data_IF_570731539608
#
_entry.id   IF_570731539608
#
_cell.length_a   1.000
_cell.length_b   1.000
_cell.length_c   1.000
_cell.angle_alpha   90.00
_cell.angle_beta   90.00
_cell.angle_gamma   90.00
#
_symmetry.space_group_name_H-M   'P 1'
#
loop_
_entity.id
_entity.type
_entity.pdbx_description
1 polymer ?
#
# COMPACT_ATOMS: atom_id res chain seq x y z
N UNK A 1 13.63 5.27 16.79
CA UNK A 1 14.64 5.32 15.67
C UNK A 1 15.57 6.42 15.23
N UNK A 2 15.13 7.66 15.41
CA UNK A 2 16.28 8.86 14.73
C UNK A 2 16.77 9.06 16.25
N UNK A 3 16.75 8.55 17.68
CA UNK A 3 17.73 8.62 18.53
C UNK A 3 18.59 8.12 18.88
N UNK A 4 18.39 6.66 18.33
CA UNK A 4 19.32 5.94 18.17
C UNK A 4 21.06 6.09 17.39
N UNK A 5 21.60 5.58 18.04
CA UNK A 5 23.38 6.75 17.76
C UNK A 5 23.46 5.66 16.35
N UNK A 6 23.41 4.51 15.92
CA UNK A 6 23.40 4.41 14.67
C UNK A 6 22.51 4.30 13.63
N UNK A 7 21.48 4.95 14.14
CA UNK A 7 20.77 5.82 12.96
C UNK A 7 21.30 7.02 12.05
N UNK A 8 21.13 7.12 11.10
CA UNK A 8 22.09 8.23 10.58
C UNK A 8 21.36 9.57 10.38
N UNK A 9 20.10 9.24 10.45
CA UNK A 9 19.16 10.63 10.36
C UNK A 9 19.12 11.31 8.71
N UNK A 10 18.88 12.11 8.35
CA UNK A 10 17.63 12.89 9.71
C UNK A 10 16.84 12.91 9.42
N UNK A 11 15.98 11.90 8.32
CA UNK A 11 15.02 10.69 8.66
C UNK A 11 14.76 9.71 8.37
N UNK A 12 13.52 9.43 8.43
CA UNK A 12 13.90 7.70 8.31
C UNK A 12 13.11 7.18 6.80
N UNK A 13 13.19 6.14 6.42
CA UNK A 13 12.35 5.34 5.66
C UNK A 13 11.29 4.98 6.16
N UNK A 14 10.45 4.15 5.50
CA UNK A 14 8.95 3.83 6.04
C UNK A 14 8.41 2.23 4.51
N UNK A 15 8.61 0.88 5.07
CA UNK A 15 8.08 -0.22 4.57
C UNK A 15 7.03 -0.90 4.66
N UNK A 16 5.86 -0.47 4.08
CA UNK A 16 5.15 -1.11 4.61
C UNK A 16 3.55 -1.82 3.23
N UNK A 17 3.46 -2.96 3.94
CA UNK A 17 2.63 -4.25 2.95
C UNK A 17 1.31 -3.42 3.73
N UNK A 18 0.20 -3.99 2.92
CA UNK A 18 -1.14 -3.94 3.35
C UNK A 18 -1.84 -2.78 4.17
N UNK A 19 -2.36 -2.69 5.58
CA UNK A 19 -2.67 -1.88 6.43
C UNK A 19 -1.40 -1.07 6.72
N UNK A 20 -0.19 -1.83 6.58
CA UNK A 20 1.35 -1.24 6.85
C UNK A 20 1.43 -0.02 5.64
N UNK A 21 1.09 0.12 4.74
CA UNK A 21 1.26 0.45 3.54
C UNK A 21 0.14 2.21 3.88
N UNK A 22 -0.91 1.81 4.42
CA UNK A 22 -1.75 3.17 4.61
C UNK A 22 -1.36 3.68 5.94
N UNK A 23 -0.48 3.04 6.90
CA UNK A 23 -0.26 3.67 8.04
C UNK A 23 0.83 4.56 7.60
N UNK A 24 2.00 3.64 6.46
CA UNK A 24 3.38 4.11 6.68
C UNK A 24 3.00 5.67 5.51
N UNK A 25 2.03 5.70 4.57
CA UNK A 25 1.50 7.11 3.98
C UNK A 25 1.06 8.25 5.27
N UNK A 26 -0.23 7.46 5.64
CA UNK A 26 -0.62 8.23 6.79
C UNK A 26 0.34 8.73 7.58
N UNK A 27 1.75 8.12 7.83
CA UNK A 27 2.82 8.62 9.25
C UNK A 27 3.79 10.06 8.47
N UNK A 28 3.93 9.48 6.49
CA UNK A 28 4.22 10.40 5.72
C UNK A 28 3.66 11.83 6.11
N UNK A 29 2.22 12.01 5.99
CA UNK A 29 1.68 12.83 6.03
C UNK A 29 1.45 13.58 6.84
N UNK A 30 1.61 13.18 8.09
CA UNK A 30 1.29 13.99 9.34
C UNK A 30 2.54 14.03 10.29
N UNK A 31 3.57 13.22 10.03
CA UNK A 31 4.72 13.56 11.07
C UNK A 31 5.95 14.00 10.29
N UNK A 32 7.09 14.60 10.89
CA UNK A 32 8.24 15.16 10.70
C UNK A 32 9.01 14.10 10.45
N UNK A 33 10.57 14.27 9.45
CA UNK A 33 10.95 13.54 9.45
C UNK A 33 10.84 12.07 8.60
N UNK A 34 9.92 11.59 8.07
CA UNK A 34 10.09 10.39 6.95
C UNK A 34 10.53 11.24 5.60
N UNK A 35 11.35 10.27 4.91
CA UNK A 35 12.21 10.70 3.85
C UNK A 35 12.25 10.27 2.89
N UNK A 36 11.21 9.02 3.13
CA UNK A 36 11.30 8.22 1.96
C UNK A 36 10.01 7.05 2.18
N UNK A 37 8.94 6.56 1.76
CA UNK A 37 8.05 5.64 1.84
C UNK A 37 7.98 4.45 0.71
N UNK A 38 7.74 3.02 0.74
CA UNK A 38 7.42 2.04 -0.06
C UNK A 38 6.43 1.65 0.46
N UNK A 39 5.75 1.18 -0.94
CA UNK A 39 4.18 0.86 -0.19
C UNK A 39 3.98 -0.50 -0.91
N UNK A 40 3.79 -1.39 -0.17
CA UNK A 40 2.98 -3.31 -1.39
C UNK A 40 1.66 -2.76 -1.17
N UNK A 41 1.08 -3.13 -2.01
CA UNK A 41 -0.32 -3.02 -2.08
C UNK A 41 -1.02 -2.64 -0.77
N UNK A 42 -0.80 -1.53 -0.64
CA UNK A 42 -1.18 -0.94 0.17
C UNK A 42 -2.36 0.04 -0.19
N UNK A 43 -3.90 0.12 0.98
CA UNK A 43 -4.60 1.20 0.69
C UNK A 43 -4.01 2.34 0.69
N UNK A 44 -4.76 3.62 -0.18
CA UNK A 44 -4.51 4.99 -0.11
C UNK A 44 -5.36 5.45 0.40
N UNK A 45 -6.64 4.93 1.06
CA UNK A 45 -7.36 5.84 2.29
C UNK A 45 -7.38 4.68 4.16
N UNK A 46 -7.66 5.02 4.63
CA UNK A 46 -7.57 4.65 6.26
C UNK A 46 -8.88 3.47 6.20
N UNK A 47 -8.24 2.25 6.41
CA UNK A 47 -9.23 1.05 6.58
C UNK A 47 -9.10 0.43 7.95
N UNK A 48 -10.15 -0.59 7.72
CA UNK A 48 -10.42 -1.28 9.20
C UNK A 48 -10.86 -0.36 10.60
N UNK A 49 -9.97 0.52 11.01
CA UNK A 49 -10.33 1.45 12.49
C UNK A 49 -10.16 2.84 11.72
N UNK A 50 -10.89 3.99 12.68
CA UNK A 50 -10.24 5.29 12.74
C UNK A 50 -9.21 5.52 13.18
N UNK A 51 -8.04 6.04 12.56
CA UNK A 51 -7.02 6.36 12.40
C UNK A 51 -6.78 7.81 13.27
N UNK A 52 -6.19 8.08 14.41
CA UNK A 52 -6.12 9.23 15.34
C UNK A 52 -4.64 9.78 15.39
N UNK A 53 -4.67 10.78 14.96
CA UNK A 53 -2.90 12.18 15.29
C UNK A 53 -3.48 13.31 16.15
N UNK A 54 -3.32 13.39 16.95
CA UNK A 54 -3.72 14.20 18.01
C UNK A 54 -5.29 14.91 17.89
N UNK A 55 -5.58 16.13 17.44
CA UNK A 55 -6.98 16.63 17.22
C UNK A 55 -7.69 15.73 16.16
N UNK A 56 -6.45 15.29 14.83
CA UNK A 56 -7.71 14.72 13.53
C UNK A 56 -7.92 13.38 13.89
N UNK A 57 -8.71 12.94 13.15
CA UNK A 57 -9.34 11.47 13.02
C UNK A 57 -9.24 11.19 11.52
N UNK A 58 -8.98 10.59 11.13
CA UNK A 58 -9.24 9.82 9.25
C UNK A 58 -10.32 8.96 9.97
N UNK A 59 -11.82 9.13 9.38
CA UNK A 59 -12.68 7.75 9.38
C UNK A 59 -12.16 6.65 8.57
N UNK A 60 -12.27 5.14 9.00
CA UNK A 60 -12.43 4.15 8.10
C UNK A 60 -13.22 4.18 7.17
N UNK A 61 -12.22 3.46 5.86
CA UNK A 61 -13.24 3.84 4.47
C UNK A 61 -14.70 2.85 4.92
N UNK A 62 -15.37 3.14 4.55
CA UNK A 62 -16.79 2.33 4.14
C UNK A 62 -16.28 0.42 3.53
N UNK A 63 -16.76 -0.11 4.33
CA UNK A 63 -17.03 -1.76 3.50
C UNK A 63 -18.19 -2.13 3.18
N UNK A 64 -18.44 -2.69 2.07
CA UNK A 64 -19.85 -2.63 1.60
C UNK A 64 -19.64 -4.92 1.64
N UNK A 65 -19.71 -5.35 2.54
CA UNK A 65 -19.83 -6.99 2.16
C UNK A 65 -20.72 -7.88 1.21
N UNK A 66 -21.99 -6.99 0.64
CA UNK A 66 -22.77 -7.26 -0.18
C UNK A 66 -21.92 -7.70 -1.55
N UNK A 67 -20.88 -6.84 -1.68
CA UNK A 67 -19.80 -6.54 -2.85
C UNK A 67 -18.74 -8.13 -2.61
N UNK A 68 -18.70 -8.68 -1.84
CA UNK A 68 -17.89 -10.04 -1.74
C UNK A 68 -18.29 -11.08 -2.32
N UNK A 69 -17.21 -11.70 -3.08
CA UNK A 69 -17.87 -12.52 -4.61
C UNK A 69 -17.58 -13.82 -4.08
N UNK A 70 -17.84 -14.98 -3.97
CA UNK A 70 -17.67 -16.25 -4.53
C UNK A 70 -16.49 -16.68 -5.65
N UNK A 71 -15.42 -16.67 -5.40
CA UNK A 71 -14.49 -16.78 -6.26
C UNK A 71 -14.85 -18.11 -6.81
N UNK A 72 -14.45 -19.23 -5.48
CA UNK A 72 -14.16 -20.77 -6.19
C UNK A 72 -14.87 -21.48 -4.89
N UNK A 73 -15.79 -22.18 -4.86
CA UNK A 73 -16.59 -22.85 -3.72
C UNK A 73 -16.11 -22.48 -2.34
N UNK A 74 -16.48 -20.88 -1.77
CA UNK A 74 -16.42 -20.23 -0.64
C UNK A 74 -15.54 -20.08 0.08
N UNK A 75 -14.38 -19.68 -1.48
CA UNK A 75 -12.94 -19.13 -1.50
C UNK A 75 -13.84 -17.66 -2.23
N UNK A 76 -13.08 -16.51 -1.29
CA UNK A 76 -14.20 -15.27 -1.46
C UNK A 76 -13.16 -14.55 -1.62
N UNK A 77 -13.53 -13.12 -2.64
CA UNK A 77 -12.85 -12.19 -3.50
C UNK A 77 -13.09 -11.00 -2.57
N UNK A 78 -12.33 -10.40 -1.82
CA UNK A 78 -12.52 -9.08 -1.57
C UNK A 78 -12.27 -7.59 -2.30
N UNK A 79 -11.86 -7.52 -3.14
CA UNK A 79 -11.28 -6.41 -4.12
C UNK A 79 -11.92 -5.38 -4.38
N UNK A 80 -13.54 -5.70 -4.45
CA UNK A 80 -14.21 -4.49 -4.53
C UNK A 80 -14.98 -4.45 -3.17
N UNK A 81 -15.13 -4.83 -1.86
CA UNK A 81 -15.81 -4.60 -0.42
C UNK A 81 -15.19 -3.09 -0.34
N UNK A 82 -14.13 -2.99 0.10
CA UNK A 82 -13.99 -1.43 0.38
C UNK A 82 -14.40 -0.13 -0.84
N UNK A 83 -15.73 0.59 -0.18
CA UNK A 83 -15.84 1.91 -1.37
C UNK A 83 -14.26 2.22 -1.76
N UNK A 84 -15.45 3.17 -2.94
CA UNK A 84 -13.85 3.72 -3.70
C UNK A 84 -13.81 5.35 -3.29
N UNK A 85 -12.38 5.97 -2.68
CA UNK A 85 -12.69 7.05 -1.71
C UNK A 85 -12.56 8.11 -2.90
N UNK A 86 -12.05 7.75 -3.81
CA UNK A 86 -12.25 8.63 -5.29
C UNK A 86 -13.28 9.13 -5.96
N UNK A 87 -13.92 8.18 -6.02
CA UNK A 87 -15.88 8.66 -6.50
C UNK A 87 -16.79 9.77 -5.84
N UNK A 88 -16.30 9.88 -4.24
CA UNK A 88 -16.93 10.67 -3.39
C UNK A 88 -15.57 12.25 -3.59
N UNK A 89 -16.09 13.28 -3.81
CA UNK A 89 -15.07 14.38 -3.78
C UNK A 89 -15.41 14.58 -2.39
N UNK A 90 -14.04 14.82 -1.68
CA UNK A 90 -13.81 15.46 -0.21
C UNK A 90 -13.81 14.07 0.71
N UNK A 91 -13.83 13.05 0.14
CA UNK A 91 -13.87 11.64 1.18
C UNK A 91 -12.94 11.36 2.02
N UNK A 92 -13.40 11.59 3.39
CA UNK A 92 -13.06 11.81 4.79
C UNK A 92 -11.45 10.89 4.83
N UNK A 93 -11.77 9.32 4.55
CA UNK A 93 -10.95 8.34 4.36
C UNK A 93 -9.70 8.28 3.56
N UNK A 94 -9.49 9.64 2.82
CA UNK A 94 -8.64 9.41 1.90
C UNK A 94 -7.70 10.36 2.87
N UNK A 95 -6.09 9.44 2.71
CA UNK A 95 -5.29 9.74 3.18
C UNK A 95 -4.65 10.99 2.41
N UNK A 96 -4.29 12.03 3.25
CA UNK A 96 -3.69 13.30 2.59
C UNK A 96 -2.47 13.59 1.97
N UNK A 97 -2.49 12.10 1.00
CA UNK A 97 -0.64 12.41 0.83
C UNK A 97 0.01 13.21 -0.21
N UNK A 98 -0.93 14.02 -0.63
CA UNK A 98 -0.19 15.31 -1.42
C UNK A 98 0.47 15.91 -0.24
N UNK A 99 -0.23 16.05 0.84
CA UNK A 99 0.88 16.68 2.01
C UNK A 99 2.28 15.98 2.58
N UNK A 100 2.42 14.98 1.63
CA UNK A 100 3.88 14.09 2.37
C UNK A 100 5.06 14.83 1.11
N UNK A 101 5.91 15.31 2.12
CA UNK A 101 7.40 15.43 1.72
C UNK A 101 8.31 14.47 1.24
N UNK A 102 7.62 13.06 1.84
CA UNK A 102 8.73 12.19 1.52
C UNK A 102 8.46 11.95 0.08
N UNK A 103 9.78 10.99 -0.14
CA UNK A 103 9.45 10.14 -1.67
C UNK A 103 8.94 9.02 -1.58
N UNK A 104 8.18 8.74 -2.43
CA UNK A 104 7.04 7.83 -2.51
C UNK A 104 7.34 6.63 -2.93
N UNK A 105 7.03 5.74 -3.26
CA UNK A 105 7.39 4.38 -4.16
C UNK A 105 6.14 3.15 -4.01
N UNK A 106 5.10 3.20 -5.17
CA UNK A 106 4.21 2.46 -5.00
C UNK A 106 3.97 1.26 -5.45
N UNK A 107 3.93 0.28 -5.12
CA UNK A 107 3.80 -0.92 -5.39
C UNK A 107 2.63 -1.73 -5.46
N UNK A 108 2.21 -2.10 -6.60
CA UNK A 108 0.71 -2.83 -6.70
C UNK A 108 1.22 -4.03 -7.69
N UNK A 109 0.40 -5.37 -7.09
CA UNK A 109 0.00 -6.75 -8.08
C UNK A 109 -1.31 -6.34 -8.59
N UNK A 110 -1.67 -6.63 -9.45
CA UNK A 110 -2.61 -6.87 -10.71
C UNK A 110 -3.93 -7.83 -10.25
N UNK A 111 -3.41 -8.80 -9.81
CA UNK A 111 -4.42 -9.88 -9.25
C UNK A 111 -4.47 -9.81 -7.61
N UNK A 112 -4.38 -8.71 -7.03
CA UNK A 112 -4.78 -8.24 -5.47
C UNK A 112 -5.98 -7.94 -5.43
N UNK A 113 -6.78 -9.45 -5.00
CA UNK A 113 -8.03 -10.04 -4.38
C UNK A 113 -8.37 -9.80 -3.20
N UNK A 114 -7.82 -8.84 -2.53
CA UNK A 114 -7.79 -7.94 -1.22
C UNK A 114 -8.67 -6.97 -1.38
N UNK A 115 -7.51 -6.14 -2.06
CA UNK A 115 -7.21 -4.64 -2.30
C UNK A 115 -7.87 -4.32 -3.81
N UNK A 116 -8.50 -3.71 -4.87
CA UNK A 116 -8.33 -3.32 -5.76
C UNK A 116 -6.73 -2.64 -6.04
N UNK A 117 -5.57 -2.58 -5.86
CA UNK A 117 -3.99 -2.10 -5.80
C UNK A 117 -3.89 -1.13 -6.62
N UNK A 118 -4.05 -1.99 -8.12
CA UNK A 118 -3.48 -1.18 -9.14
C UNK A 118 -4.60 0.15 -9.57
N UNK A 119 -5.33 0.09 -9.19
CA UNK A 119 -6.81 0.60 -9.33
C UNK A 119 -5.85 1.94 -8.49
N UNK A 120 -6.57 1.84 -7.38
CA UNK A 120 -5.84 3.01 -6.45
C UNK A 120 -4.79 3.52 -6.21
N UNK A 121 -3.56 2.93 -6.95
CA UNK A 121 -2.32 3.87 -6.85
C UNK A 121 -2.53 4.38 -7.92
N UNK A 122 -2.83 3.93 -9.59
CA UNK A 122 -3.27 4.47 -10.34
C UNK A 122 -3.97 6.00 -10.35
N UNK A 123 -5.32 5.79 -9.87
CA UNK A 123 -5.71 7.24 -9.32
C UNK A 123 -4.91 8.29 -7.95
N UNK A 124 -4.09 7.16 -7.17
CA UNK A 124 -3.39 8.34 -6.42
C UNK A 124 -2.28 8.96 -7.48
N UNK A 125 -2.10 7.71 -8.46
CA UNK A 125 -1.17 8.88 -9.48
C UNK A 125 -1.57 10.02 -9.87
N UNK A 126 -2.41 9.97 -10.26
CA UNK A 126 -3.53 11.12 -11.18
C UNK A 126 -3.57 12.06 -9.80
N UNK A 127 -3.99 12.24 -8.81
CA UNK A 127 -4.55 12.68 -7.90
C UNK A 127 -2.92 13.21 -7.25
N UNK A 128 -2.11 12.83 -6.88
CA UNK A 128 -0.40 13.74 -6.83
C UNK A 128 -0.15 14.22 -8.10
N UNK A 129 -0.41 14.27 -9.47
CA UNK A 129 -0.12 14.81 -10.62
C UNK A 129 -0.57 16.17 -10.67
N UNK A 130 -1.96 16.00 -10.35
CA UNK A 130 -3.09 17.55 -10.32
C UNK A 130 -2.70 18.28 -9.20
N UNK A 131 -2.40 17.75 -8.22
CA UNK A 131 -1.19 18.84 -6.68
C UNK A 131 0.01 18.88 -7.02
N UNK A 132 0.38 18.68 -8.35
CA UNK A 132 1.73 19.35 -9.12
C UNK A 132 2.92 18.52 -8.57
N UNK A 133 2.79 17.21 -7.95
CA UNK A 133 4.19 16.08 -6.99
C UNK A 133 4.52 15.41 -8.03
N UNK A 134 5.49 15.15 -8.02
CA UNK A 134 6.57 14.68 -8.93
C UNK A 134 7.66 13.67 -7.74
N UNK A 135 7.37 13.40 -6.94
CA UNK A 135 8.55 12.69 -5.52
C UNK A 135 7.64 11.43 -5.71
N UNK A 136 7.26 10.87 -6.99
CA UNK A 136 6.93 9.46 -6.80
C UNK A 136 7.23 8.55 -7.69
N UNK A 137 7.30 7.36 -7.74
CA UNK A 137 7.11 6.11 -8.19
C UNK A 137 6.38 5.43 -8.46
N UNK A 138 6.00 3.97 -9.61
CA UNK A 138 5.53 3.36 -9.49
C UNK A 138 5.63 1.88 -10.49
N UNK A 139 5.29 1.17 -9.36
CA UNK A 139 5.92 -0.19 -10.34
C UNK A 139 4.63 -0.86 -9.96
N UNK A 140 3.81 -1.80 -11.03
CA UNK A 140 2.56 -2.46 -11.03
C UNK A 140 3.24 -3.41 -11.43
N UNK A 141 2.76 -4.62 -11.23
CA UNK A 141 3.55 -6.53 -11.51
C UNK A 141 1.92 -7.13 -12.19
N UNK A 142 2.14 -7.42 -12.91
CA UNK A 142 1.01 -8.54 -14.04
C UNK A 142 0.73 -9.48 -12.97
N UNK A 143 0.03 -10.79 -12.63
CA UNK A 143 -0.13 -11.78 -12.46
C UNK A 143 0.63 -12.28 -10.48
N UNK A 144 0.78 -10.76 -10.25
CA UNK A 144 0.85 -11.04 -8.28
C UNK A 144 0.19 -10.47 -7.86
N UNK A 145 -0.51 -11.22 -6.33
CA UNK A 145 -1.38 -10.96 -5.95
C UNK A 145 -1.42 -10.22 -4.66
N UNK A 146 -2.30 -10.18 -3.72
CA UNK A 146 -2.03 -9.36 -2.43
C UNK A 146 -0.41 -9.51 -1.53
N UNK A 147 0.19 -11.08 -1.16
CA UNK A 147 1.17 -10.82 -0.68
C UNK A 147 3.23 -11.12 -1.59
N UNK A 148 2.94 -9.86 -1.81
CA UNK A 148 4.61 -9.78 -2.03
C UNK A 148 5.42 -9.70 -1.32
N UNK A 149 6.05 -10.77 -0.72
CA UNK A 149 7.05 -10.90 0.13
C UNK A 149 8.36 -10.70 -0.16
N UNK A 150 9.64 -10.96 -0.16
CA UNK A 150 11.04 -11.03 -0.38
C UNK A 150 11.12 -12.25 -0.96
N UNK A 151 11.93 -12.04 -1.89
CA UNK A 151 12.76 -13.29 -2.72
C UNK A 151 12.67 -15.14 -2.52
N UNK A 152 12.19 -15.37 -3.38
CA UNK A 152 12.06 -16.74 -3.07
C UNK A 152 10.90 -17.61 -1.79
N UNK A 153 10.35 -16.62 -1.56
CA UNK A 153 9.85 -16.73 -0.91
C UNK A 153 8.25 -17.72 -0.91
N UNK A 154 7.41 -18.69 -1.00
CA UNK A 154 6.72 -19.64 -1.74
C UNK A 154 5.06 -18.54 -2.02
N UNK A 155 4.38 -18.90 -3.00
CA UNK A 155 3.01 -18.06 -3.57
C UNK A 155 2.27 -18.31 -2.40
N UNK A 156 1.06 -17.70 -2.20
CA UNK A 156 0.56 -18.24 -1.24
C UNK A 156 -1.26 -17.49 -1.75
N UNK A 157 -1.40 -17.73 -2.77
CA UNK A 157 -2.95 -17.58 -3.53
C UNK A 157 -3.82 -17.59 -3.20
N UNK A 158 -4.25 -18.34 -2.26
CA UNK A 158 -5.76 -18.50 -1.24
C UNK A 158 -4.92 -18.65 0.00
N UNK A 159 -5.43 -17.88 1.35
CA UNK A 159 -5.40 -17.73 2.34
C UNK A 159 -6.80 -17.17 3.30
N UNK A 160 -6.52 -16.92 4.73
CA UNK A 160 -7.31 -16.27 5.43
C UNK A 160 -7.42 -14.42 5.09
N UNK A 161 -8.20 -13.88 5.12
CA UNK A 161 -8.62 -12.81 4.49
C UNK A 161 -8.26 -11.76 6.11
N UNK A 162 -6.71 -10.70 5.93
CA UNK A 162 -6.45 -10.59 7.10
C UNK A 162 -7.43 -9.86 8.34
N UNK A 163 -8.49 -9.26 7.60
CA UNK A 163 -9.66 -8.76 9.01
C UNK A 163 -10.19 -9.48 8.86
N UNK A 164 -11.24 -9.97 7.64
CA UNK A 164 -12.58 -10.71 8.01
C UNK A 164 -12.12 -12.05 8.66
N UNK A 165 -10.95 -13.22 8.51
CA UNK A 165 -10.79 -14.12 8.76
C UNK A 165 -11.16 -15.31 8.46
N UNK A 166 -12.03 -14.91 6.85
CA UNK A 166 -12.89 -15.96 6.10
C UNK A 166 -12.06 -15.92 4.96
N UNK A 167 -11.92 -17.73 4.62
CA UNK A 167 -11.23 -18.12 3.53
C UNK A 167 -11.31 -16.85 1.80
N UNK A 168 -10.24 -16.63 1.41
CA UNK A 168 -9.98 -15.67 0.94
C UNK A 168 -9.28 -16.23 -0.51
N UNK A 169 -9.64 -15.47 -1.77
CA UNK A 169 -8.75 -15.19 -2.84
C UNK A 169 -7.54 -14.37 -2.71
N UNK A 170 -6.13 -14.56 -2.68
CA UNK A 170 -5.29 -13.24 -2.35
C UNK A 170 -4.41 -13.21 -3.52
N UNK A 171 -4.73 -14.30 -4.49
CA UNK A 171 -3.79 -14.11 -5.91
C UNK A 171 -2.45 -14.18 -6.17
N UNK A 172 -1.99 -14.24 -7.39
CA UNK A 172 -0.74 -14.61 -7.58
C UNK A 172 -0.86 -15.50 -8.58
N UNK A 173 -0.27 -15.47 -9.81
CA UNK A 173 0.68 -16.57 -10.67
C UNK A 173 1.79 -17.01 -10.36
N UNK A 174 2.24 -18.58 -10.25
CA UNK A 174 3.22 -18.20 -9.46
C UNK A 174 4.81 -17.79 -10.30
N UNK A 175 4.81 -18.19 -11.52
CA UNK A 175 5.81 -17.34 -12.16
C UNK A 175 5.92 -16.32 -12.43
N UNK A 176 4.83 -15.23 -12.63
CA UNK A 176 4.86 -13.66 -12.95
C UNK A 176 5.25 -13.23 -11.24
N UNK A 177 4.73 -14.38 -9.83
CA UNK A 177 4.89 -13.87 -8.92
C UNK A 177 6.57 -13.82 -8.22
N UNK A 178 6.98 -15.07 -8.57
CA UNK A 178 8.47 -15.45 -8.51
C UNK A 178 9.27 -14.32 -9.00
N UNK A 179 9.05 -13.77 -10.41
CA UNK A 179 9.82 -13.00 -11.34
C UNK A 179 9.49 -11.63 -10.63
N UNK A 180 8.45 -11.10 -10.27
CA UNK A 180 8.23 -9.95 -9.52
C UNK A 180 8.93 -10.07 -8.68
N UNK A 181 9.14 -10.65 -7.03
CA UNK A 181 9.92 -10.53 -5.94
C UNK A 181 11.30 -10.45 -6.34
N UNK A 182 12.02 -11.33 -7.43
CA UNK A 182 13.78 -10.71 -7.90
C UNK A 182 13.80 -9.14 -8.47
N UNK A 183 12.88 -8.82 -9.16
CA UNK A 183 12.66 -7.49 -9.55
C UNK A 183 12.44 -6.46 -8.23
N UNK A 184 10.97 -6.53 -7.47
CA UNK A 184 10.72 -5.61 -7.21
C UNK A 184 12.06 -5.18 -5.63
N UNK A 185 12.84 -6.34 -4.93
CA UNK A 185 13.17 -6.10 -4.35
C UNK A 185 14.66 -5.23 -4.28
N UNK A 186 15.06 -5.14 -5.44
CA UNK A 186 16.26 -4.77 -5.85
C UNK A 186 16.20 -3.02 -6.00
N UNK A 187 14.63 -3.21 -6.46
CA UNK A 187 13.82 -1.74 -6.49
C UNK A 187 14.17 -1.08 -5.15
N UNK A 188 13.38 -1.41 -4.37
CA UNK A 188 13.06 -0.99 -3.24
C UNK A 188 14.57 -1.50 -2.27
N UNK A 189 15.12 -1.81 -2.30
CA UNK A 189 16.77 -1.22 -1.77
C UNK A 189 17.13 0.06 -2.25
N UNK A 190 16.97 -0.05 -4.37
CA UNK A 190 17.77 1.01 -5.01
C UNK A 190 16.91 2.66 -4.38
N UNK A 191 15.85 2.24 -4.05
CA UNK A 191 15.07 3.68 -3.68
C UNK A 191 15.55 4.22 -2.30
N UNK A 192 15.51 3.08 -1.37
CA UNK A 192 15.86 3.48 -0.17
C UNK A 192 17.81 4.01 -0.07
N UNK A 193 18.41 3.25 -0.73
CA UNK A 193 19.46 3.43 -0.59
C UNK A 193 19.91 5.09 -1.57
N UNK A 194 19.07 5.28 -2.58
CA UNK A 194 18.95 6.81 -2.81
C UNK A 194 18.80 7.91 -2.78
N UNK A 195 17.71 7.65 -1.81
CA UNK A 195 16.74 8.92 -0.53
C UNK A 195 17.36 8.62 0.75
N UNK A 196 17.91 7.74 1.22
CA UNK A 196 18.18 7.89 2.90
C UNK A 196 19.90 7.84 2.87
N UNK A 197 20.83 7.85 1.65
CA UNK A 197 22.24 7.17 1.86
C UNK A 197 23.26 8.48 0.90
N UNK A 198 22.59 9.02 -0.36
CA UNK A 198 22.81 9.42 -1.02
C UNK A 198 22.74 11.35 -0.54
N UNK A 199 23.66 11.78 -0.72
CA UNK A 199 23.53 13.63 -0.48
C UNK A 199 24.00 14.39 -1.69
#
# INVERSE_FOLDING_TARGET
>A
MLQHPQVKGPGIGLLGFSKGGDLSLSMASFLKNITAVVTINGPVANTVIPLSYKDKIIPSLPINQQNIKDYDDNILDFSVVPSDPFQVPGNQSLIPIEKAEAHLLFIAGQDDHVINSEYFVTETCKHLQAQGKENFQILIYPGVGHCLDPPFFPLYPIGNHPVFQRRAVLGGELMAYSKAQVHAWPQIQAFFHKYLNDK
#
